data_IF_618990955301
#
_entry.id   IF_618990955301
#
_cell.length_a   1.000
_cell.length_b   1.000
_cell.length_c   1.000
_cell.angle_alpha   90.00
_cell.angle_beta   90.00
_cell.angle_gamma   90.00
#
_symmetry.space_group_name_H-M   'P 1'
#
loop_
_entity.id
_entity.type
_entity.pdbx_description
1 polymer ?
#
# COMPACT_ATOMS: atom_id res chain seq x y z
N UNK A 1 37.89 32.64 -5.87
CA UNK A 1 36.83 31.28 -6.95
C UNK A 1 36.40 31.07 -5.06
N UNK A 2 34.98 31.35 -4.80
CA UNK A 2 34.70 30.99 -3.99
C UNK A 2 33.62 29.99 -4.41
N UNK A 3 33.18 28.62 -3.76
CA UNK A 3 32.91 27.63 -3.60
C UNK A 3 31.61 27.72 -3.39
N UNK A 4 30.41 27.78 -4.08
CA UNK A 4 29.20 27.56 -3.86
C UNK A 4 28.73 26.16 -3.35
N UNK A 5 28.81 26.60 -1.79
CA UNK A 5 27.78 25.73 -0.93
C UNK A 5 26.83 25.48 -1.81
N UNK A 6 26.58 24.36 -2.75
CA UNK A 6 25.01 23.76 -3.19
C UNK A 6 24.61 23.13 -1.90
N UNK A 7 23.56 23.65 -1.20
CA UNK A 7 22.66 22.96 -0.22
C UNK A 7 22.34 21.96 -1.33
N UNK A 8 22.59 20.95 -1.17
CA UNK A 8 22.07 19.69 -1.91
C UNK A 8 20.44 19.12 -1.39
N UNK A 9 19.22 19.48 -1.73
CA UNK A 9 18.28 19.14 -1.54
C UNK A 9 17.85 17.67 -0.34
N UNK A 10 17.66 17.47 0.17
CA UNK A 10 17.79 16.60 1.35
C UNK A 10 17.00 15.72 0.54
N UNK A 11 18.15 14.63 0.65
CA UNK A 11 17.20 13.22 0.21
C UNK A 11 15.80 12.59 0.85
N UNK A 12 15.29 12.28 0.01
CA UNK A 12 13.49 12.13 1.10
C UNK A 12 13.08 10.74 0.51
N UNK A 13 12.73 9.71 1.50
CA UNK A 13 11.82 8.74 1.30
C UNK A 13 10.84 8.88 1.82
N UNK A 14 9.41 8.57 1.60
CA UNK A 14 8.42 8.57 1.04
C UNK A 14 7.73 7.12 2.05
N UNK A 15 7.03 6.84 2.62
CA UNK A 15 6.91 5.41 2.69
C UNK A 15 4.74 5.51 3.25
N UNK A 16 4.08 4.94 2.48
CA UNK A 16 2.67 5.03 2.43
C UNK A 16 2.19 3.81 2.55
N UNK A 17 1.36 3.32 3.65
CA UNK A 17 0.20 2.40 3.63
C UNK A 17 -1.33 2.92 3.67
N UNK A 18 -1.66 2.10 2.53
CA UNK A 18 -3.33 2.19 1.99
C UNK A 18 -4.12 1.37 2.60
N UNK A 19 -4.99 1.59 3.54
CA UNK A 19 -5.48 0.67 4.71
C UNK A 19 -7.13 0.72 3.71
N UNK A 20 -7.91 0.46 4.44
CA UNK A 20 -9.67 0.23 3.89
C UNK A 20 -10.16 1.66 4.55
N UNK A 21 -9.93 2.04 5.13
CA UNK A 21 -10.37 3.70 5.95
C UNK A 21 -9.68 4.41 5.51
N UNK A 22 -7.96 4.57 6.18
CA UNK A 22 -7.17 5.55 6.14
C UNK A 22 -5.78 5.31 5.56
N UNK A 23 -5.26 5.78 4.63
CA UNK A 23 -4.00 5.94 3.91
C UNK A 23 -3.20 7.13 4.68
N UNK A 24 -2.13 6.33 5.46
CA UNK A 24 -0.97 6.60 6.00
C UNK A 24 0.14 6.98 5.73
N UNK A 25 0.82 7.97 5.53
CA UNK A 25 1.75 8.43 4.97
C UNK A 25 3.01 8.71 5.75
N UNK A 26 4.21 8.92 5.50
CA UNK A 26 5.81 8.96 6.36
C UNK A 26 6.74 9.44 5.03
N UNK A 27 7.21 10.87 5.94
CA UNK A 27 8.56 11.23 4.88
C UNK A 27 9.43 11.66 5.92
N UNK A 28 10.63 11.03 5.34
CA UNK A 28 11.53 10.94 6.29
C UNK A 28 12.86 11.44 5.00
N UNK A 29 13.80 12.21 5.82
CA UNK A 29 15.13 12.21 5.40
C UNK A 29 16.13 11.14 5.72
N UNK A 30 17.19 11.22 4.73
CA UNK A 30 18.46 10.05 5.23
C UNK A 30 19.05 10.43 6.93
N UNK A 31 18.96 11.53 7.03
CA UNK A 31 19.61 12.01 8.43
C UNK A 31 19.00 11.84 9.88
N UNK A 32 17.13 11.74 9.57
CA UNK A 32 16.69 10.99 10.52
C UNK A 32 16.16 13.05 11.12
N UNK A 33 16.53 13.62 10.30
CA UNK A 33 16.48 15.08 11.23
C UNK A 33 15.15 15.56 11.15
N UNK A 34 14.67 15.23 9.42
CA UNK A 34 13.07 15.57 9.13
C UNK A 34 12.42 14.45 9.08
N UNK A 35 11.60 14.39 10.49
CA UNK A 35 10.17 12.96 10.33
C UNK A 35 9.22 13.81 10.01
N UNK A 36 7.84 13.74 9.27
CA UNK A 36 6.71 13.76 9.39
C UNK A 36 5.81 12.82 8.86
N UNK A 37 4.32 12.94 9.39
CA UNK A 37 3.29 11.89 9.13
C UNK A 37 2.05 12.81 8.99
N UNK A 38 1.37 11.84 8.01
CA UNK A 38 0.23 12.45 7.35
C UNK A 38 -0.76 11.29 7.68
N UNK A 39 -2.05 11.53 7.81
CA UNK A 39 -3.18 10.39 7.89
C UNK A 39 -3.92 11.01 7.03
N UNK A 40 -4.96 10.68 5.78
CA UNK A 40 -5.74 10.94 4.61
C UNK A 40 -6.79 9.62 5.00
N UNK A 41 -7.93 10.23 4.96
CA UNK A 41 -9.10 8.78 4.41
C UNK A 41 -9.03 8.42 3.12
N UNK A 42 -8.88 7.34 3.28
CA UNK A 42 -8.70 6.47 1.98
C UNK A 42 -10.21 6.66 0.99
N UNK A 43 -9.44 6.18 -0.30
CA UNK A 43 -10.75 6.56 -1.38
C UNK A 43 -10.88 5.24 -1.86
N UNK A 44 -11.29 4.22 -1.96
CA UNK A 44 -11.79 2.75 -1.70
C UNK A 44 -11.91 2.87 -3.43
N UNK A 45 -13.15 3.60 -4.04
CA UNK A 45 -13.33 3.74 -5.46
C UNK A 45 -11.91 3.74 -6.26
N UNK A 46 -11.30 4.58 -5.85
CA UNK A 46 -9.90 5.36 -6.58
C UNK A 46 -8.58 5.62 -5.49
N UNK A 47 -8.40 4.11 -5.32
CA UNK A 47 -7.15 4.29 -4.78
C UNK A 47 -5.60 5.23 -4.79
N UNK A 48 -5.35 5.16 -6.65
CA UNK A 48 -4.91 6.06 -7.19
C UNK A 48 -4.87 7.52 -6.35
N UNK A 49 -5.71 8.10 -6.44
CA UNK A 49 -6.14 9.27 -6.27
C UNK A 49 -6.05 9.53 -4.43
N UNK A 50 -6.12 9.26 -3.82
CA UNK A 50 -5.88 8.70 -2.25
C UNK A 50 -4.45 8.86 -1.96
N UNK A 51 -3.71 8.08 -2.48
CA UNK A 51 -2.30 8.00 -3.00
C UNK A 51 -1.75 9.30 -2.90
N UNK A 52 -1.83 9.86 -4.26
CA UNK A 52 -1.35 11.21 -5.28
C UNK A 52 -1.56 12.42 -3.53
N UNK A 53 -2.86 12.11 -3.47
CA UNK A 53 -3.38 13.30 -2.27
C UNK A 53 -2.81 13.44 -1.45
N UNK A 54 -2.41 12.23 -0.67
CA UNK A 54 -1.38 11.61 0.86
C UNK A 54 0.12 12.10 0.42
N UNK A 55 0.22 11.80 -0.95
CA UNK A 55 1.67 12.36 -0.92
C UNK A 55 2.05 14.11 -1.46
N UNK A 56 0.89 14.79 -1.54
CA UNK A 56 0.79 16.06 -2.03
C UNK A 56 1.11 16.56 -0.64
N UNK A 57 -0.07 16.46 0.35
CA UNK A 57 0.01 16.56 1.40
C UNK A 57 1.08 16.69 2.46
N UNK A 58 1.94 15.67 2.43
CA UNK A 58 3.28 15.25 3.58
C UNK A 58 4.45 16.48 2.77
N UNK A 59 4.57 16.19 1.30
CA UNK A 59 4.96 17.14 0.68
C UNK A 59 5.21 18.47 0.98
N UNK A 60 3.69 19.27 0.87
CA UNK A 60 3.67 20.43 1.61
C UNK A 60 3.82 21.17 3.18
N UNK A 61 3.69 19.73 3.95
CA UNK A 61 4.04 19.77 5.30
C UNK A 61 5.36 20.04 5.60
N UNK A 62 6.37 19.41 4.17
CA UNK A 62 7.99 19.47 4.12
C UNK A 62 8.41 20.82 3.60
N UNK A 63 7.48 21.40 2.81
CA UNK A 63 8.30 21.89 1.79
C UNK A 63 8.82 21.56 0.82
N UNK A 64 8.76 20.57 0.61
CA UNK A 64 9.83 19.69 0.13
C UNK A 64 9.20 19.66 -1.56
N UNK A 65 10.12 19.67 -2.38
CA UNK A 65 10.40 19.47 -3.94
C UNK A 65 10.34 18.44 -4.61
N UNK A 66 9.58 17.42 -5.19
CA UNK A 66 9.37 16.91 -6.29
C UNK A 66 10.46 16.03 -6.43
N UNK A 67 11.63 16.61 -6.48
CA UNK A 67 13.18 16.55 -7.14
C UNK A 67 13.66 15.62 -5.92
N UNK A 68 13.43 16.06 -4.71
CA UNK A 68 14.11 15.91 -3.23
C UNK A 68 13.84 14.33 -3.35
N UNK A 69 12.79 13.16 -3.92
CA UNK A 69 12.23 11.99 -3.45
C UNK A 69 13.17 11.22 -4.45
N UNK A 70 13.83 10.60 -3.25
CA UNK A 70 14.87 9.68 -3.76
C UNK A 70 14.16 7.96 -3.84
N UNK A 71 13.53 7.95 -2.73
CA UNK A 71 12.45 6.34 -2.42
C UNK A 71 11.04 7.13 -2.33
N UNK A 72 10.33 5.75 -2.82
CA UNK A 72 8.70 5.32 -2.39
C UNK A 72 8.55 4.21 -2.19
N UNK A 73 8.52 4.04 -1.05
CA UNK A 73 7.31 2.47 0.00
C UNK A 73 6.29 2.61 -0.05
N UNK A 74 5.53 1.43 -1.13
CA UNK A 74 4.02 1.28 -0.93
C UNK A 74 3.59 -0.03 -0.25
N UNK A 75 2.99 0.19 0.66
CA UNK A 75 2.12 -0.85 1.00
C UNK A 75 0.81 -0.49 0.88
N UNK A 76 -0.38 -1.34 0.80
CA UNK A 76 -1.64 -1.77 0.25
C UNK A 76 -2.18 -3.27 1.29
N UNK A 77 -3.43 -2.79 1.66
CA UNK A 77 -4.23 -4.18 2.25
C UNK A 77 -5.63 -3.95 1.63
N UNK A 78 -5.74 -3.37 0.13
CA UNK A 78 -6.87 -3.21 -0.88
C UNK A 78 -7.23 -4.53 -1.22
N UNK A 79 -6.36 -5.41 -2.00
CA UNK A 79 -6.64 -6.73 -2.08
C UNK A 79 -6.85 -8.06 -1.03
N UNK A 80 -6.26 -7.66 0.14
CA UNK A 80 -6.67 -8.46 0.84
C UNK A 80 -8.23 -8.13 1.48
N UNK A 81 -8.15 -6.75 1.76
CA UNK A 81 -9.91 -6.46 2.40
C UNK A 81 -10.23 -6.84 1.11
N UNK A 82 -10.58 -6.43 0.08
CA UNK A 82 -11.35 -7.01 -1.15
C UNK A 82 -11.86 -8.59 -1.19
N UNK A 83 -10.87 -9.20 -0.82
CA UNK A 83 -11.04 -10.96 -0.39
C UNK A 83 -11.57 -11.36 0.57
N UNK A 84 -11.52 -10.36 1.37
CA UNK A 84 -12.52 -10.60 2.82
C UNK A 84 -13.56 -10.10 2.10
N UNK A 85 -13.82 -9.29 1.89
CA UNK A 85 -15.73 -8.54 1.74
C UNK A 85 -16.05 -8.83 0.66
N UNK A 86 -15.18 -10.21 -0.44
CA UNK A 86 -15.86 -11.01 -1.42
C UNK A 86 -16.13 -10.12 -2.20
N UNK A 87 -15.49 -8.50 -2.28
CA UNK A 87 -15.97 -7.79 -3.93
C UNK A 87 -14.65 -7.82 -4.68
N UNK A 88 -15.02 -9.21 -5.20
CA UNK A 88 -13.63 -9.47 -6.46
C UNK A 88 -14.72 -9.35 -7.82
N UNK A 89 -14.01 -9.41 -8.99
CA UNK A 89 -14.46 -9.68 -10.00
C UNK A 89 -14.95 -10.86 -10.32
N UNK A 90 -15.87 -10.86 -11.25
CA UNK A 90 -16.46 -12.77 -11.83
C UNK A 90 -14.92 -13.35 -12.22
N UNK A 91 -14.71 -14.38 -11.68
CA UNK A 91 -13.74 -15.38 -12.06
C UNK A 91 -14.10 -16.94 -12.58
N UNK A 92 -13.96 -17.26 -13.18
CA UNK A 92 -13.85 -18.70 -13.97
C UNK A 92 -12.63 -19.12 -14.01
N UNK A 93 -12.73 -20.39 -13.38
CA UNK A 93 -11.60 -21.62 -13.58
C UNK A 93 -11.40 -22.61 -14.47
N UNK A 94 -10.36 -22.17 -15.57
CA UNK A 94 -10.30 -23.38 -16.66
C UNK A 94 -9.03 -24.09 -16.15
N UNK A 95 -9.80 -25.54 -16.26
CA UNK A 95 -9.26 -26.66 -15.67
C UNK A 95 -9.12 -27.79 -16.48
N UNK A 96 -8.54 -28.54 -16.30
CA UNK A 96 -8.76 -30.54 -17.37
C UNK A 96 -10.04 -30.96 -16.67
N UNK A 97 -10.52 -31.31 -17.69
CA UNK A 97 -11.53 -32.35 -17.37
C UNK A 97 -11.94 -33.25 -16.29
N UNK A 98 -12.31 -33.12 -15.36
CA UNK A 98 -12.17 -33.98 -14.33
C UNK A 98 -12.07 -33.41 -12.86
N UNK A 99 -11.23 -32.06 -13.21
CA UNK A 99 -10.49 -31.41 -11.68
C UNK A 99 -11.36 -30.34 -11.66
N UNK A 100 -12.46 -30.09 -12.01
CA UNK A 100 -13.36 -28.75 -10.85
C UNK A 100 -13.21 -28.33 -10.08
N UNK A 101 -12.77 -29.31 -9.28
CA UNK A 101 -12.71 -29.06 -7.52
C UNK A 101 -11.73 -29.64 -6.67
N UNK A 102 -10.49 -28.88 -7.88
CA UNK A 102 -9.35 -28.90 -7.28
C UNK A 102 -8.80 -27.58 -6.24
N UNK A 103 -9.42 -26.51 -6.14
CA UNK A 103 -9.34 -25.41 -5.61
C UNK A 103 -10.34 -25.79 -4.16
N UNK A 104 -11.30 -26.31 -4.04
CA UNK A 104 -12.28 -26.81 -2.89
C UNK A 104 -11.28 -27.96 -2.26
N UNK A 105 -10.98 -29.10 -3.21
CA UNK A 105 -10.21 -29.97 -2.27
C UNK A 105 -8.81 -29.28 -1.54
N UNK A 106 -7.93 -28.55 -2.32
CA UNK A 106 -6.81 -28.11 -2.09
C UNK A 106 -5.98 -29.03 -1.97
N UNK A 107 -5.19 -28.78 -0.70
CA UNK A 107 -4.36 -30.04 -0.59
C UNK A 107 -4.79 -31.31 0.54
N UNK A 108 -6.03 -31.47 0.25
CA UNK A 108 -6.94 -32.31 1.05
C UNK A 108 -6.60 -31.86 2.87
N UNK A 109 -6.07 -30.48 3.17
CA UNK A 109 -6.15 -30.12 4.75
C UNK A 109 -7.77 -29.89 5.01
N UNK A 110 -8.43 -31.01 5.66
CA UNK A 110 -9.29 -30.06 6.36
C UNK A 110 -9.00 -29.74 7.80
N UNK A 111 -9.84 -28.26 7.37
CA UNK A 111 -9.23 -27.01 8.99
C UNK A 111 -9.78 -27.95 9.85
N UNK A 112 -9.33 -27.97 11.02
CA UNK A 112 -9.66 -29.21 12.39
C UNK A 112 -10.67 -28.36 12.89
N UNK A 113 -11.38 -27.11 12.71
CA UNK A 113 -12.74 -26.55 12.67
C UNK A 113 -13.54 -27.17 12.50
N UNK A 114 -13.60 -27.61 11.49
CA UNK A 114 -14.92 -28.38 10.62
C UNK A 114 -15.26 -29.77 11.17
N UNK A 115 -14.79 -30.79 12.36
CA UNK A 115 -14.55 -31.77 12.58
C UNK A 115 -15.52 -31.19 13.97
N UNK A 116 -15.56 -30.10 14.25
CA UNK A 116 -16.63 -29.75 15.81
C UNK A 116 -17.97 -29.92 15.26
N UNK A 117 -18.20 -29.97 14.17
CA UNK A 117 -19.87 -29.35 13.87
C UNK A 117 -20.38 -30.53 13.12
N UNK A 118 -19.27 -31.86 13.27
CA UNK A 118 -20.48 -33.43 12.95
C UNK A 118 -21.00 -34.08 14.02
#
# INVERSE_FOLDING_TARGET
MKKESGIQDPELSIAIDIGGTFTDVVIADRGGTLFEIAKTPSTPLTPSDGFIDAVKQVMDLVSAKEKSIEVVLHGSTVVTNAILEGKLSKTALITTKGFRHVLEIGRAEIPRLSLIHI
#
